data_IF_896496960468
#
_entry.id   IF_896496960468
#
_cell.length_a   1.000
_cell.length_b   1.000
_cell.length_c   1.000
_cell.angle_alpha   90.00
_cell.angle_beta   90.00
_cell.angle_gamma   90.00
#
_symmetry.space_group_name_H-M   'P 1'
#
loop_
_entity.id
_entity.type
_entity.pdbx_description
1 polymer ?
#
# COMPACT_ATOMS: atom_id res chain seq x y z
N UNK A 1 17.94 9.42 9.92
CA UNK A 1 16.60 8.88 10.38
C UNK A 1 15.95 8.30 8.89
N UNK A 2 14.96 7.23 8.87
CA UNK A 2 14.36 7.07 7.39
C UNK A 2 13.10 7.50 7.75
N UNK A 3 12.00 7.76 6.81
CA UNK A 3 10.45 8.20 6.52
C UNK A 3 10.18 7.23 5.42
N UNK A 4 9.15 6.52 6.35
CA UNK A 4 8.63 5.51 5.56
C UNK A 4 7.01 5.62 5.35
N UNK A 5 6.23 5.57 4.12
CA UNK A 5 4.66 5.75 4.48
C UNK A 5 4.32 4.01 4.35
N UNK A 6 3.61 3.62 4.69
CA UNK A 6 3.31 2.21 5.21
C UNK A 6 2.07 1.98 5.07
N UNK A 7 1.41 1.01 4.31
CA UNK A 7 -0.27 0.32 4.55
C UNK A 7 -0.20 -1.26 4.02
N UNK A 8 -1.66 -1.27 3.52
CA UNK A 8 -2.04 -2.86 3.44
C UNK A 8 -2.93 -2.67 2.00
N UNK A 9 -2.67 -3.32 0.80
CA UNK A 9 -3.59 -3.32 -0.57
C UNK A 9 -4.36 -4.97 0.01
N UNK A 10 -5.35 -4.73 0.06
CA UNK A 10 -6.23 -6.14 1.00
C UNK A 10 -6.43 -6.70 0.08
N UNK A 11 -7.31 -8.08 -0.46
CA UNK A 11 -7.94 -8.64 -0.96
C UNK A 11 -7.77 -8.89 -2.41
N UNK A 12 -6.51 -8.83 -2.82
CA UNK A 12 -5.99 -8.61 -3.85
C UNK A 12 -6.39 -9.88 -4.81
N UNK A 13 -6.71 -10.23 -5.32
CA UNK A 13 -7.85 -11.15 -6.50
C UNK A 13 -7.04 -12.02 -7.35
N UNK A 14 -6.49 -13.24 -7.57
CA UNK A 14 -6.16 -14.09 -8.34
C UNK A 14 -7.06 -14.19 -9.56
N UNK A 15 -7.10 -13.40 -10.41
CA UNK A 15 -8.17 -13.82 -11.81
C UNK A 15 -7.69 -14.27 -12.52
N UNK A 16 -8.03 -15.21 -13.10
CA UNK A 16 -8.00 -16.24 -14.42
C UNK A 16 -9.43 -15.51 -15.63
N UNK A 17 -8.90 -15.13 -16.80
CA UNK A 17 -10.07 -14.66 -17.46
C UNK A 17 -10.24 -15.97 -18.31
N UNK A 18 -11.36 -16.00 -18.78
CA UNK A 18 -11.84 -17.39 -19.51
C UNK A 18 -11.43 -17.71 -20.59
N UNK A 19 -12.18 -16.21 -21.12
CA UNK A 19 -11.87 -15.90 -22.79
C UNK A 19 -10.74 -14.75 -22.97
N UNK A 20 -10.39 -14.89 -24.19
CA UNK A 20 -9.22 -13.44 -24.12
C UNK A 20 -10.09 -12.22 -24.78
N UNK A 21 -9.13 -11.38 -24.64
CA UNK A 21 -9.34 -9.86 -24.81
C UNK A 21 -9.97 -10.06 -26.01
N UNK A 22 -11.22 -9.46 -26.08
CA UNK A 22 -11.30 -8.34 -27.87
C UNK A 22 -10.48 -7.67 -28.43
N UNK A 23 -9.48 -7.65 -29.21
CA UNK A 23 -8.48 -6.96 -29.91
C UNK A 23 -9.39 -5.72 -30.18
N UNK A 24 -8.51 -4.14 -29.98
CA UNK A 24 -8.71 -2.58 -29.92
C UNK A 24 -8.75 -2.96 -31.78
N UNK A 25 -10.07 -2.35 -32.03
CA UNK A 25 -10.37 -2.47 -33.30
C UNK A 25 -10.39 -0.80 -33.65
N UNK A 26 -10.36 -0.45 -35.10
CA UNK A 26 -11.18 1.24 -35.16
C UNK A 26 -11.89 1.52 -35.00
N UNK A 27 -12.32 2.47 -33.95
CA UNK A 27 -13.77 2.93 -33.81
C UNK A 27 -14.22 2.09 -32.54
N UNK A 28 -13.51 1.01 -31.81
CA UNK A 28 -14.23 0.29 -30.63
C UNK A 28 -13.20 0.25 -29.44
N UNK A 29 -13.25 1.11 -28.70
CA UNK A 29 -12.30 0.37 -27.32
C UNK A 29 -12.09 -1.24 -27.49
N UNK A 30 -10.92 -1.39 -26.70
CA UNK A 30 -11.06 -3.47 -26.21
C UNK A 30 -12.25 -3.79 -24.89
N UNK A 31 -12.50 -4.45 -25.76
CA UNK A 31 -13.80 -4.93 -24.58
C UNK A 31 -13.19 -6.28 -23.46
N UNK A 32 -13.28 -5.80 -22.57
CA UNK A 32 -12.61 -6.88 -21.63
C UNK A 32 -13.60 -7.86 -21.04
N UNK A 33 -13.73 -9.51 -21.24
CA UNK A 33 -14.56 -9.80 -21.03
C UNK A 33 -15.19 -10.32 -19.45
N UNK A 34 -16.51 -10.22 -18.92
CA UNK A 34 -17.21 -9.95 -17.56
C UNK A 34 -16.63 -11.38 -16.57
N UNK A 35 -15.93 -12.78 -17.90
CA UNK A 35 -16.39 -14.09 -17.09
C UNK A 35 -14.99 -14.41 -16.63
N UNK A 36 -14.60 -14.61 -15.46
CA UNK A 36 -13.49 -14.60 -14.69
C UNK A 36 -13.37 -15.75 -13.87
N UNK A 37 -12.59 -16.62 -13.30
CA UNK A 37 -12.36 -17.12 -12.00
C UNK A 37 -11.67 -16.89 -11.47
N UNK A 38 -12.31 -16.77 -9.57
CA UNK A 38 -11.23 -16.81 -8.54
C UNK A 38 -10.52 -17.73 -8.47
N UNK A 39 -8.89 -17.26 -7.87
CA UNK A 39 -8.13 -18.61 -7.51
C UNK A 39 -7.39 -18.51 -6.05
N UNK A 40 -8.81 -17.43 -5.60
CA UNK A 40 -7.55 -17.12 -4.18
C UNK A 40 -7.30 -15.69 -4.09
N UNK A 41 -7.02 -14.95 -2.99
CA UNK A 41 -6.81 -13.68 -2.28
C UNK A 41 -5.32 -14.04 -1.76
N UNK A 42 -4.94 -12.28 -2.41
CA UNK A 42 -3.68 -12.09 -0.88
C UNK A 42 -3.78 -10.76 -0.61
N UNK A 43 -3.28 -10.54 0.43
CA UNK A 43 -3.01 -9.07 1.27
C UNK A 43 -1.54 -9.01 1.26
N UNK A 44 -1.34 -7.64 0.39
CA UNK A 44 0.27 -6.95 -0.02
C UNK A 44 0.45 -6.08 1.17
N UNK A 45 1.33 -5.95 2.41
CA UNK A 45 1.90 -5.06 2.85
C UNK A 45 3.31 -4.59 2.07
N UNK A 46 2.98 -2.65 2.15
CA UNK A 46 3.95 -2.41 1.79
C UNK A 46 4.78 -1.13 2.34
N UNK A 47 5.92 -0.66 2.10
CA UNK A 47 6.30 0.69 2.67
C UNK A 47 7.31 1.35 1.98
N UNK A 48 7.01 2.65 1.63
CA UNK A 48 7.98 3.28 0.64
C UNK A 48 8.64 4.32 1.17
N UNK A 49 10.14 3.77 0.85
CA UNK A 49 10.95 5.19 1.07
C UNK A 49 10.05 6.64 0.75
N UNK A 50 10.37 7.71 1.19
CA UNK A 50 9.84 8.67 0.81
C UNK A 50 11.08 9.53 0.23
N UNK A 51 12.48 9.04 0.50
CA UNK A 51 13.40 9.91 0.05
C UNK A 51 13.81 9.56 -1.43
N UNK A 52 14.27 8.21 -1.22
CA UNK A 52 14.75 7.22 -2.36
C UNK A 52 13.51 6.44 -3.12
N UNK A 53 12.39 6.45 -2.48
CA UNK A 53 11.29 5.54 -3.87
C UNK A 53 11.60 4.35 -3.23
N UNK A 54 12.41 3.67 -2.49
CA UNK A 54 12.47 2.79 -2.80
C UNK A 54 11.22 1.93 -1.36
N UNK A 55 10.94 0.25 -2.30
CA UNK A 55 9.84 -0.06 -2.02
C UNK A 55 10.21 -1.59 -0.63
N UNK A 56 9.61 -1.72 0.75
CA UNK A 56 9.87 -2.81 1.12
C UNK A 56 8.71 -3.27 1.44
N UNK A 57 8.46 -4.99 1.18
CA UNK A 57 7.09 -5.04 0.96
C UNK A 57 6.86 -6.81 1.38
N UNK A 58 5.38 -7.32 1.61
CA UNK A 58 5.25 -8.79 1.48
C UNK A 58 3.95 -8.97 1.53
N UNK A 59 4.00 -10.13 0.48
CA UNK A 59 2.01 -10.68 0.26
C UNK A 59 2.16 -11.69 1.73
N UNK A 60 0.97 -11.40 2.36
CA UNK A 60 0.50 -12.14 3.15
C UNK A 60 -0.76 -12.60 2.60
N UNK A 61 -1.33 -13.70 3.51
CA UNK A 61 -2.95 -14.58 3.36
C UNK A 61 -3.74 -13.45 4.13
N UNK A 62 -3.29 -12.73 5.02
CA UNK A 62 -4.18 -12.00 6.25
C UNK A 62 -3.65 -10.83 6.52
N UNK A 63 -4.50 -9.99 6.90
CA UNK A 63 -4.61 -8.57 6.88
C UNK A 63 -4.50 -8.13 8.73
N UNK A 64 -4.14 -8.85 9.97
CA UNK A 64 -4.45 -8.86 11.08
C UNK A 64 -3.60 -7.95 11.45
N UNK A 65 -3.48 -8.00 12.95
CA UNK A 65 -2.31 -7.29 13.51
C UNK A 65 -0.88 -8.28 13.62
N UNK A 66 -1.29 -9.79 13.64
CA UNK A 66 -0.03 -10.74 13.58
C UNK A 66 1.01 -10.55 12.20
N UNK A 67 0.27 -10.29 10.98
CA UNK A 67 1.00 -10.05 9.84
C UNK A 67 1.38 -8.84 9.94
N UNK A 68 0.14 -7.45 10.45
CA UNK A 68 1.33 -5.94 10.61
C UNK A 68 2.90 -6.30 11.32
N UNK A 69 2.82 -7.38 12.64
CA UNK A 69 3.80 -7.66 13.09
C UNK A 69 4.93 -7.92 12.52
N UNK A 70 4.62 -9.15 11.52
CA UNK A 70 5.88 -9.62 10.71
C UNK A 70 6.68 -8.86 9.82
N UNK A 71 5.60 -7.47 9.09
CA UNK A 71 6.08 -6.77 8.66
C UNK A 71 7.21 -5.63 8.81
N UNK A 72 6.73 -5.03 10.33
CA UNK A 72 7.61 -4.35 11.08
C UNK A 72 8.72 -5.15 11.52
N UNK A 73 8.73 -6.34 11.94
CA UNK A 73 10.00 -7.14 11.92
C UNK A 73 10.79 -7.21 10.33
N UNK A 74 9.75 -7.09 9.50
CA UNK A 74 10.83 -6.90 8.44
C UNK A 74 11.19 -5.44 7.61
N UNK A 75 10.95 -4.78 8.29
CA UNK A 75 11.93 -3.36 7.56
C UNK A 75 12.57 -3.19 8.99
N UNK A 76 12.38 -3.81 9.69
CA UNK A 76 13.42 -3.79 10.83
C UNK A 76 14.85 -4.46 10.35
N UNK A 77 14.86 -5.69 10.24
CA UNK A 77 15.38 -6.32 9.10
C UNK A 77 16.13 -5.54 8.13
N UNK A 78 15.27 -5.20 7.24
CA UNK A 78 16.05 -4.62 5.84
C UNK A 78 16.37 -3.19 5.73
N UNK A 79 16.25 -2.70 7.05
CA UNK A 79 16.82 -1.42 7.49
C UNK A 79 17.91 -0.79 8.33
N UNK A 80 18.68 -0.22 8.15
CA UNK A 80 20.51 0.14 8.50
C UNK A 80 19.83 0.43 10.22
N UNK A 81 20.36 -0.49 10.96
CA UNK A 81 19.95 -0.59 12.56
C UNK A 81 20.19 0.48 13.23
N UNK A 82 21.28 1.33 13.04
CA UNK A 82 21.39 2.86 13.42
C UNK A 82 20.54 4.12 13.32
N UNK A 83 19.31 3.58 12.35
CA UNK A 83 19.11 4.75 11.58
C UNK A 83 17.04 4.99 12.55
N UNK A 84 16.80 5.71 13.02
CA UNK A 84 15.30 5.62 13.55
C UNK A 84 14.63 5.87 12.68
N UNK A 85 13.13 5.10 12.47
CA UNK A 85 12.40 4.66 11.51
C UNK A 85 10.61 5.77 11.87
N UNK A 86 10.77 6.77 11.47
CA UNK A 86 9.69 7.32 11.11
C UNK A 86 8.34 7.16 9.87
N UNK A 87 7.36 5.98 10.61
CA UNK A 87 6.46 4.83 9.88
C UNK A 87 5.32 5.78 9.86
N UNK A 88 4.52 6.18 8.55
CA UNK A 88 3.77 7.30 8.22
C UNK A 88 2.55 6.18 8.02
N UNK A 89 1.42 5.81 8.91
CA UNK A 89 0.41 4.96 8.69
C UNK A 89 -1.02 5.38 8.49
N UNK A 90 -2.21 4.94 8.02
CA UNK A 90 -3.32 5.17 8.49
C UNK A 90 -3.65 4.99 9.41
N UNK A 91 -5.51 5.05 10.42
CA UNK A 91 -6.00 4.98 11.43
C UNK A 91 -6.69 3.71 11.74
N UNK A 92 -5.91 2.78 10.72
CA UNK A 92 -6.17 1.54 10.46
C UNK A 92 -6.76 0.82 12.33
N UNK A 93 -7.30 0.12 12.57
CA UNK A 93 -7.83 -0.36 13.82
C UNK A 93 -6.67 -1.31 14.43
N UNK A 94 -5.81 -2.59 13.28
CA UNK A 94 -5.13 -3.28 13.14
C UNK A 94 -3.74 -2.23 14.07
N UNK A 95 -3.35 -1.45 13.33
CA UNK A 95 -1.64 -0.29 13.81
C UNK A 95 -2.30 -0.20 15.21
N UNK A 96 -3.18 0.34 15.87
CA UNK A 96 -3.45 0.34 17.05
C UNK A 96 -3.08 -0.74 18.17
N UNK A 97 -3.92 -1.65 17.40
CA UNK A 97 -3.66 -3.13 18.47
C UNK A 97 -2.51 -3.34 19.59
N UNK A 98 -3.19 -3.94 20.96
CA UNK A 98 -2.18 -3.63 22.18
C UNK A 98 -1.09 -4.45 21.63
N UNK A 99 -1.10 -5.38 21.24
CA UNK A 99 0.27 -5.95 20.58
C UNK A 99 1.31 -5.55 19.89
N UNK A 100 0.86 -4.45 19.08
CA UNK A 100 1.68 -3.85 18.32
C UNK A 100 2.42 -2.14 18.93
N UNK A 101 1.33 -1.75 19.57
CA UNK A 101 2.37 -0.82 21.21
C UNK A 101 2.65 -1.17 21.76
N UNK A 102 2.76 -3.17 22.16
CA UNK A 102 3.49 -3.35 22.80
C UNK A 102 5.30 -4.15 22.29
N UNK A 103 5.04 -3.78 20.63
CA UNK A 103 5.87 -4.31 19.88
C UNK A 103 6.64 -3.03 19.91
N UNK A 104 6.28 -2.21 19.63
CA UNK A 104 6.87 -0.35 19.20
C UNK A 104 7.88 -0.27 20.70
N UNK A 105 6.95 -0.07 21.30
CA UNK A 105 7.51 0.40 23.30
C UNK A 105 9.15 -0.47 23.31
N UNK A 106 9.25 -1.91 22.90
CA UNK A 106 10.09 -2.55 22.59
C UNK A 106 11.31 -2.37 21.62
N UNK A 107 10.56 -1.31 20.07
CA UNK A 107 11.64 -1.34 19.00
C UNK A 107 11.72 0.43 19.30
N UNK A 108 12.37 0.50 19.94
CA UNK A 108 12.49 2.56 20.32
C UNK A 108 12.80 3.02 19.40
N UNK A 109 13.47 2.35 18.52
CA UNK A 109 13.46 3.10 16.86
C UNK A 109 12.34 3.48 15.69
N UNK A 110 11.21 2.76 16.39
CA UNK A 110 10.29 2.99 15.50
C UNK A 110 9.12 4.00 16.00
N UNK A 111 9.02 4.80 15.22
CA UNK A 111 8.47 6.53 15.35
C UNK A 111 6.99 6.13 14.75
N UNK A 112 5.50 5.82 14.80
CA UNK A 112 4.21 5.94 14.01
C UNK A 112 4.04 7.36 14.51
N UNK A 113 3.43 7.40 13.19
CA UNK A 113 2.57 9.08 12.66
C UNK A 113 1.56 8.41 11.92
N UNK A 114 0.28 8.72 12.69
CA UNK A 114 -0.99 8.56 12.28
C UNK A 114 -1.89 9.66 11.33
N UNK A 115 -1.78 9.75 10.06
CA UNK A 115 -2.27 10.60 9.34
C UNK A 115 -3.85 10.58 9.75
N UNK A 116 -4.22 11.94 9.60
CA UNK A 116 -5.87 12.61 9.98
C UNK A 116 -6.60 11.63 9.76
N UNK A 117 -8.25 10.93 10.42
CA UNK A 117 -9.43 10.05 9.48
C UNK A 117 -9.70 10.68 8.11
N UNK A 118 -10.08 10.19 7.50
CA UNK A 118 -10.46 10.74 5.87
C UNK A 118 -9.24 11.45 4.98
N UNK A 119 -7.98 11.20 5.44
CA UNK A 119 -6.79 11.45 5.19
C UNK A 119 -6.24 10.55 3.96
N UNK A 120 -6.97 9.36 3.50
CA UNK A 120 -5.73 8.54 2.78
C UNK A 120 -5.08 9.20 1.63
N UNK A 121 -5.10 10.12 1.30
CA UNK A 121 -4.38 11.05 -0.16
C UNK A 121 -3.07 11.28 0.48
N UNK A 122 -2.81 11.29 1.96
CA UNK A 122 -1.56 11.63 2.32
C UNK A 122 -0.37 10.81 2.83
N UNK A 123 -1.22 9.20 2.33
CA UNK A 123 -0.55 8.41 2.25
C UNK A 123 0.11 7.91 1.09
N UNK A 124 1.58 8.08 1.20
CA UNK A 124 2.12 7.98 -0.52
C UNK A 124 2.65 6.76 -1.21
N UNK A 125 1.83 5.25 0.06
CA UNK A 125 1.86 4.70 -0.67
C UNK A 125 0.36 3.68 -1.34
N UNK A 126 -0.21 5.01 -0.82
CA UNK A 126 -1.64 4.20 -2.00
C UNK A 126 -1.31 4.79 -3.52
N UNK A 127 -0.59 5.95 -3.83
CA UNK A 127 -0.09 6.26 -4.99
C UNK A 127 0.96 4.74 -5.68
N UNK A 128 1.46 4.25 -5.05
CA UNK A 128 2.16 3.30 -5.33
C UNK A 128 1.61 1.88 -5.75
N UNK A 129 0.47 1.63 -5.01
CA UNK A 129 -0.72 0.61 -5.08
C UNK A 129 -1.37 1.06 -6.37
N UNK A 130 -2.13 2.62 -6.74
CA UNK A 130 -2.85 2.93 -8.18
C UNK A 130 -1.80 2.30 -8.82
N UNK A 131 -0.48 2.66 -9.13
CA UNK A 131 0.34 2.48 -10.50
C UNK A 131 0.48 0.65 -10.28
N UNK A 132 0.81 -0.53 -9.12
CA UNK A 132 0.90 -1.56 -9.13
C UNK A 132 -0.39 -2.20 -10.15
N UNK A 133 -1.69 -1.40 -9.59
CA UNK A 133 -2.99 -1.85 -10.01
C UNK A 133 -3.08 -1.60 -11.42
N UNK A 134 -2.86 -0.59 -11.58
CA UNK A 134 -2.86 -0.08 -13.12
C UNK A 134 -1.93 -1.09 -14.44
N UNK A 135 -0.69 -0.59 -13.81
CA UNK A 135 0.41 -1.46 -14.81
C UNK A 135 0.26 -3.04 -14.80
N UNK A 136 -0.05 -3.91 -13.38
CA UNK A 136 0.36 -5.40 -13.56
C UNK A 136 -1.06 -6.22 -13.05
N UNK A 137 -1.93 -5.75 -11.77
CA UNK A 137 -3.08 -6.24 -11.51
C UNK A 137 -4.04 -6.34 -12.66
N UNK A 138 -4.70 -5.26 -12.78
CA UNK A 138 -5.88 -4.90 -14.00
C UNK A 138 -5.90 -5.59 -15.13
N UNK A 139 -4.96 -6.20 -15.83
CA UNK A 139 -4.55 -6.47 -17.20
C UNK A 139 -3.78 -8.01 -16.70
N UNK A 140 -3.71 -8.41 -15.32
CA UNK A 140 -2.63 -9.42 -15.22
C UNK A 140 -4.02 -10.91 -15.46
N UNK A 141 -3.31 -12.05 -15.67
CA UNK A 141 -4.47 -13.12 -15.93
C UNK A 141 -3.24 -13.75 -14.49
N UNK A 142 -3.94 -14.57 -13.69
CA UNK A 142 -3.40 -15.33 -12.53
C UNK A 142 -3.96 -16.81 -12.01
N UNK A 143 -3.67 -17.61 -12.51
CA UNK A 143 -3.97 -19.24 -12.29
C UNK A 143 -3.89 -19.76 -11.15
N UNK A 144 -3.12 -19.18 -10.21
CA UNK A 144 -2.68 -18.92 -8.87
C UNK A 144 -2.21 -17.81 -8.10
N UNK A 145 -2.58 -18.28 -6.72
CA UNK A 145 -2.76 -17.09 -5.68
C UNK A 145 -0.70 -16.98 -5.94
N UNK A 146 -0.23 -17.67 -5.77
CA UNK A 146 1.45 -18.10 -6.21
C UNK A 146 1.75 -17.27 -7.12
N UNK A 147 1.11 -17.57 -8.67
CA UNK A 147 1.55 -16.59 -9.85
C UNK A 147 1.70 -15.42 -9.26
N UNK A 148 0.11 -14.73 -9.20
CA UNK A 148 -0.35 -13.40 -8.66
C UNK A 148 0.86 -12.78 -7.35
N UNK A 149 1.55 -13.28 -6.58
CA UNK A 149 2.39 -13.12 -5.49
C UNK A 149 3.90 -12.73 -5.98
N UNK A 150 4.19 -13.46 -7.20
CA UNK A 150 5.08 -13.54 -7.74
C UNK A 150 5.48 -12.34 -8.79
N UNK A 151 4.31 -12.49 -8.99
CA UNK A 151 4.14 -10.78 -10.19
C UNK A 151 3.84 -9.68 -9.37
N UNK A 152 3.15 -9.61 -8.23
CA UNK A 152 3.75 -8.45 -7.65
C UNK A 152 4.94 -8.28 -7.25
N UNK A 153 5.53 -9.41 -6.69
CA UNK A 153 7.09 -9.30 -6.46
C UNK A 153 8.25 -8.53 -7.43
N UNK A 154 8.05 -9.32 -8.64
CA UNK A 154 9.00 -8.52 -10.01
C UNK A 154 8.16 -7.49 -10.39
N UNK A 155 7.14 -7.17 -9.78
CA UNK A 155 6.97 -5.76 -10.26
C UNK A 155 7.85 -4.73 -9.28
N UNK A 156 8.10 -4.96 -7.79
CA UNK A 156 8.35 -4.38 -7.20
C UNK A 156 9.93 -4.15 -7.21
N UNK A 157 10.58 -5.37 -7.68
CA UNK A 157 12.15 -5.60 -7.44
C UNK A 157 12.40 -4.95 -9.05
N UNK A 158 11.49 -4.74 -10.17
CA UNK A 158 11.70 -3.95 -11.14
C UNK A 158 11.47 -2.04 -10.90
N UNK A 159 10.72 -2.08 -10.15
CA UNK A 159 10.37 -0.27 -9.32
C UNK A 159 11.97 -0.33 -8.55
N UNK A 160 12.29 -1.26 -7.88
CA UNK A 160 13.70 -1.19 -6.66
C UNK A 160 14.94 -0.88 -7.83
N UNK A 161 14.94 -1.86 -8.80
CA UNK A 161 16.10 -1.39 -9.69
C UNK A 161 16.31 0.32 -10.04
N UNK A 162 15.10 0.51 -10.13
CA UNK A 162 15.21 2.55 -10.64
C UNK A 162 14.26 3.55 -9.61
N UNK A 163 14.69 2.97 -8.55
CA UNK A 163 13.36 3.85 -7.67
C UNK A 163 13.63 5.37 -7.52
N UNK A 164 12.05 6.15 -8.05
CA UNK A 164 12.14 7.81 -7.95
C UNK A 164 11.42 7.86 -6.24
N UNK A 165 12.28 8.81 -6.24
CA UNK A 165 11.48 9.67 -4.96
C UNK A 165 10.12 10.20 -5.03
N UNK A 166 9.13 10.23 -4.23
CA UNK A 166 8.47 10.39 -3.83
C UNK A 166 7.90 12.12 -4.11
N UNK A 167 7.56 13.26 -4.81
CA UNK A 167 7.61 14.45 -5.26
C UNK A 167 6.08 15.04 -4.62
N UNK A 168 6.17 15.53 -3.93
CA UNK A 168 5.08 16.77 -3.35
C UNK A 168 4.61 18.47 -4.35
N UNK A 169 3.53 17.38 -5.45
CA UNK A 169 3.73 18.50 -6.12
C UNK A 169 2.23 19.78 -5.34
N UNK A 170 2.20 19.44 -4.20
CA UNK A 170 0.73 20.70 -3.38
C UNK A 170 2.11 21.02 -2.40
N UNK A 171 1.96 22.03 -1.81
CA UNK A 171 2.85 23.12 -1.11
C UNK A 171 2.15 22.63 0.89
N UNK A 172 2.64 22.59 1.36
CA UNK A 172 2.64 22.49 3.10
C UNK A 172 1.14 23.22 2.99
N UNK A 173 1.40 24.34 2.69
CA UNK A 173 -0.46 25.37 3.26
C UNK A 173 -1.14 25.00 2.64
N UNK A 174 -1.61 24.32 1.47
CA UNK A 174 -2.43 23.81 1.10
C UNK A 174 -2.54 22.73 1.04
N UNK A 175 -2.06 21.60 2.21
CA UNK A 175 -1.99 20.71 2.58
C UNK A 175 -2.51 20.80 3.66
N UNK A 176 -2.44 21.54 4.67
CA UNK A 176 -2.55 21.89 5.84
C UNK A 176 -4.28 22.37 5.68
N UNK A 177 -4.48 23.52 4.75
CA UNK A 177 -5.63 23.97 4.42
C UNK A 177 -6.49 22.81 3.99
N UNK A 178 -6.34 22.18 3.58
CA UNK A 178 -7.32 20.65 3.24
C UNK A 178 -7.51 19.82 4.45
N UNK A 179 -6.67 19.74 5.23
CA UNK A 179 -7.38 18.92 6.11
C UNK A 179 -7.54 19.84 7.46
N UNK A 180 -7.89 20.91 7.38
CA UNK A 180 -8.75 21.69 8.13
C UNK A 180 -10.02 21.81 7.97
N UNK A 181 -10.33 21.62 6.60
CA UNK A 181 -11.40 21.55 5.57
C UNK A 181 -12.25 20.28 6.54
N UNK A 182 -11.35 19.62 5.92
CA UNK A 182 -12.07 18.00 6.20
C UNK A 182 -12.29 17.85 7.47
N UNK A 183 -11.80 18.56 8.85
CA UNK A 183 -11.75 18.42 9.99
C UNK A 183 -12.86 18.85 10.36
N UNK A 184 -13.09 20.08 9.82
CA UNK A 184 -14.75 21.30 9.68
C UNK A 184 -15.83 20.33 9.45
N UNK A 185 -15.79 19.53 8.33
CA UNK A 185 -16.77 18.67 7.78
C UNK A 185 -16.78 17.11 8.68
N UNK A 186 -16.04 16.67 9.40
CA UNK A 186 -16.43 15.79 10.37
C UNK A 186 -16.77 15.96 12.00
N UNK A 187 -16.28 17.42 12.52
CA UNK A 187 -17.05 18.24 13.44
C UNK A 187 -18.85 19.20 13.33
N UNK A 188 -19.17 18.53 12.42
CA UNK A 188 -20.13 18.81 11.84
C UNK A 188 -21.38 17.64 12.26
N UNK A 189 -20.77 16.44 11.35
CA UNK A 189 -21.64 15.63 10.74
C UNK A 189 -20.64 14.48 12.08
N UNK A 190 -21.14 14.53 13.42
CA UNK A 190 -21.05 13.44 14.51
C UNK A 190 -21.82 11.87 14.20
N UNK A 191 -21.96 11.90 12.79
CA UNK A 191 -23.12 10.87 12.53
C UNK A 191 -22.13 9.32 12.05
N UNK A 192 -20.75 10.32 11.33
CA UNK A 192 -19.75 9.51 10.63
C UNK A 192 -18.67 8.69 11.33
#
# INVERSE_FOLDING_TARGET
ALVLSADEKTSIQALDRTQPELPIKKGRCGTMTHDYKRNGTTTLFAAIDMLEGKVISSCMDKHRHQEWIKFLNLIDRETPPELDIHLIVDNYATHKHTKVKAWIKRHKRFHLHFIPTSSSWLNVIEGFFAKLTRKQLKRGVFRSVAQLKQAITDFIDAHNQNPQPFVWTATAEKIIEKVGRARLVLNKDPSV
#
